data_IF_556033464936
#
_entry.id   IF_556033464936
#
_cell.length_a   1.000
_cell.length_b   1.000
_cell.length_c   1.000
_cell.angle_alpha   90.00
_cell.angle_beta   90.00
_cell.angle_gamma   90.00
#
_symmetry.space_group_name_H-M   'P 1'
#
loop_
_entity.id
_entity.type
_entity.pdbx_description
1 polymer ?
#
# COMPACT_ATOMS: atom_id res chain seq x y z
N UNK A 1 54.01 44.94 -11.50
CA UNK A 1 53.97 44.57 -9.86
C UNK A 1 53.10 43.01 -10.30
N UNK A 2 53.51 42.82 -9.12
CA UNK A 2 52.92 41.50 -9.15
C UNK A 2 51.44 41.68 -8.03
N UNK A 3 50.16 41.71 -9.12
CA UNK A 3 49.16 41.82 -8.61
C UNK A 3 49.05 40.48 -7.35
N UNK A 4 48.98 41.52 -6.49
CA UNK A 4 48.13 40.19 -5.30
C UNK A 4 46.90 39.63 -5.46
N UNK A 5 46.56 38.52 -5.70
CA UNK A 5 45.21 38.04 -6.02
C UNK A 5 44.97 37.66 -4.73
N UNK A 6 43.96 38.87 -4.41
CA UNK A 6 42.90 38.08 -2.68
C UNK A 6 41.44 37.91 -2.94
N UNK A 7 41.43 37.16 -4.05
CA UNK A 7 40.10 36.84 -4.53
C UNK A 7 39.47 35.63 -4.11
N UNK A 8 38.90 34.77 -3.56
CA UNK A 8 38.29 33.33 -3.62
C UNK A 8 38.12 32.89 -4.82
N UNK A 9 38.14 31.77 -5.07
CA UNK A 9 38.01 31.13 -6.38
C UNK A 9 36.39 31.02 -5.80
N UNK A 10 35.14 30.91 -7.09
CA UNK A 10 34.10 29.74 -6.49
C UNK A 10 33.97 28.78 -7.77
N UNK A 11 33.14 28.13 -7.98
CA UNK A 11 32.37 27.05 -8.70
C UNK A 11 31.50 27.77 -9.53
N UNK A 12 31.97 27.92 -11.11
CA UNK A 12 31.09 28.58 -12.53
C UNK A 12 29.86 27.55 -12.81
N UNK A 13 30.35 26.20 -12.59
CA UNK A 13 28.93 25.41 -13.30
C UNK A 13 29.42 23.69 -12.52
N UNK A 14 28.54 23.03 -12.15
CA UNK A 14 28.85 21.85 -11.64
C UNK A 14 27.74 21.21 -12.51
N UNK A 15 28.26 19.69 -12.81
CA UNK A 15 27.45 18.50 -13.97
C UNK A 15 28.04 17.48 -13.31
N UNK A 16 26.46 16.75 -13.65
CA UNK A 16 26.72 15.24 -13.15
C UNK A 16 26.56 14.18 -14.39
N UNK A 17 26.94 13.32 -14.97
CA UNK A 17 26.85 11.59 -15.80
C UNK A 17 25.28 11.43 -15.77
N UNK A 18 24.77 11.69 -14.94
CA UNK A 18 23.40 11.03 -14.79
C UNK A 18 22.97 11.84 -13.66
N UNK A 19 21.67 11.70 -14.12
CA UNK A 19 20.43 12.53 -13.09
C UNK A 19 19.68 11.54 -12.18
N UNK A 20 19.49 10.52 -12.70
CA UNK A 20 19.08 9.26 -11.47
C UNK A 20 19.98 8.10 -11.96
N UNK A 21 20.66 7.30 -10.85
CA UNK A 21 21.18 6.29 -10.84
C UNK A 21 20.51 5.43 -10.49
N UNK A 22 20.36 4.08 -11.24
CA UNK A 22 19.95 3.28 -11.24
C UNK A 22 20.48 1.51 -11.12
N UNK A 23 19.71 0.35 -11.18
CA UNK A 23 20.41 -0.69 -11.60
C UNK A 23 20.48 -0.63 -12.41
N UNK A 24 20.65 -0.11 -13.86
CA UNK A 24 21.55 0.07 -15.09
C UNK A 24 22.61 0.64 -14.88
N UNK A 25 22.75 1.37 -13.94
CA UNK A 25 24.26 2.08 -13.61
C UNK A 25 25.13 1.26 -12.59
N UNK A 26 24.48 0.07 -11.79
CA UNK A 26 25.46 -0.31 -11.12
C UNK A 26 26.51 -1.33 -11.82
N UNK A 27 28.15 -0.96 -11.41
CA UNK A 27 29.03 -1.13 -12.51
C UNK A 27 30.21 -0.14 -13.10
N UNK A 28 29.05 0.64 -13.00
CA UNK A 28 29.18 1.69 -14.16
C UNK A 28 30.03 2.68 -13.25
N UNK A 29 30.15 3.59 -13.81
CA UNK A 29 31.32 5.00 -13.38
C UNK A 29 30.12 6.71 -13.75
N UNK A 30 29.87 6.44 -12.23
CA UNK A 30 29.27 8.31 -12.22
C UNK A 30 30.35 9.09 -11.89
N UNK A 31 30.10 10.13 -12.91
CA UNK A 31 31.26 11.15 -12.22
C UNK A 31 30.44 13.10 -11.97
N UNK A 32 31.38 13.48 -11.49
CA UNK A 32 30.94 15.20 -11.25
C UNK A 32 32.01 15.95 -11.56
N UNK A 33 31.51 16.79 -12.44
CA UNK A 33 32.94 18.00 -13.05
C UNK A 33 32.46 19.22 -12.70
N UNK A 34 33.24 19.96 -12.24
CA UNK A 34 33.16 21.08 -11.74
C UNK A 34 34.21 21.90 -12.15
N UNK A 35 33.89 23.12 -13.02
CA UNK A 35 34.43 24.42 -13.15
C UNK A 35 34.48 25.14 -12.25
N UNK A 36 35.55 25.98 -12.07
CA UNK A 36 36.17 27.10 -11.45
C UNK A 36 35.83 28.99 -12.10
N UNK A 37 35.76 29.64 -11.48
CA UNK A 37 35.77 30.55 -11.88
C UNK A 37 37.02 31.01 -12.02
N UNK A 38 38.07 30.72 -12.01
CA UNK A 38 39.41 30.96 -12.86
C UNK A 38 40.36 29.82 -12.41
N UNK A 39 41.99 29.47 -12.27
CA UNK A 39 43.05 28.66 -12.57
C UNK A 39 43.34 28.31 -11.27
N UNK A 40 43.25 27.08 -10.80
CA UNK A 40 43.41 26.58 -9.11
C UNK A 40 44.58 26.06 -9.20
N UNK A 41 44.75 25.84 -8.18
CA UNK A 41 46.08 25.28 -7.51
C UNK A 41 45.83 23.25 -7.70
N UNK A 42 46.45 22.76 -8.93
CA UNK A 42 46.10 21.09 -9.44
C UNK A 42 46.56 20.39 -8.69
N UNK A 43 47.47 20.63 -7.30
CA UNK A 43 48.16 20.33 -6.32
C UNK A 43 46.99 19.79 -5.14
N UNK A 44 46.16 20.84 -5.01
CA UNK A 44 45.30 20.56 -3.81
C UNK A 44 43.35 20.65 -4.85
N UNK A 45 42.82 19.23 -4.14
CA UNK A 45 41.75 18.78 -4.76
C UNK A 45 40.97 19.16 -3.92
N UNK A 46 39.32 19.97 -4.52
CA UNK A 46 38.37 19.71 -3.74
C UNK A 46 38.09 18.67 -2.72
N UNK A 47 37.37 19.23 -1.92
CA UNK A 47 36.37 18.21 -1.13
C UNK A 47 35.09 17.94 -1.42
N UNK A 48 34.58 16.74 -1.61
CA UNK A 48 33.07 16.84 -2.49
C UNK A 48 32.68 16.01 -1.12
N UNK A 49 31.16 16.65 -0.91
CA UNK A 49 30.37 15.70 0.03
C UNK A 49 28.83 15.22 -0.68
N UNK A 50 28.04 14.55 -0.42
CA UNK A 50 26.86 14.11 -0.75
C UNK A 50 25.77 14.37 0.36
N UNK A 51 24.35 15.07 0.22
CA UNK A 51 24.10 15.40 1.48
C UNK A 51 22.20 15.22 0.61
N UNK A 52 21.69 13.70 1.29
CA UNK A 52 21.91 12.66 2.12
C UNK A 52 23.26 12.04 1.30
N UNK A 53 23.54 11.61 2.55
CA UNK A 53 25.32 10.60 2.18
C UNK A 53 24.58 9.43 1.23
N UNK A 54 25.33 9.21 0.08
CA UNK A 54 25.04 8.40 -0.83
C UNK A 54 26.54 6.50 -0.78
N UNK A 55 27.70 7.34 0.87
CA UNK A 55 28.34 6.09 0.40
C UNK A 55 27.88 4.58 0.29
N UNK A 56 27.03 4.25 0.10
CA UNK A 56 26.74 3.00 0.09
C UNK A 56 26.51 2.25 -1.56
N UNK A 57 26.30 3.51 -2.55
CA UNK A 57 26.03 3.64 -3.43
C UNK A 57 27.04 4.23 -4.46
N UNK A 58 27.60 5.35 -4.22
CA UNK A 58 28.67 5.63 -5.00
C UNK A 58 30.33 5.65 -3.69
N UNK A 59 31.12 4.63 -4.35
CA UNK A 59 32.25 3.91 -3.96
C UNK A 59 33.19 4.11 -4.62
N UNK A 60 34.73 4.32 -3.99
CA UNK A 60 35.76 4.38 -4.69
C UNK A 60 36.16 5.17 -5.12
N UNK A 61 35.82 6.49 -4.69
CA UNK A 61 36.25 8.31 -5.33
C UNK A 61 37.58 8.28 -5.73
N UNK A 62 37.47 8.59 -6.72
CA UNK A 62 38.90 9.20 -7.16
C UNK A 62 38.74 10.60 -7.85
N UNK A 63 39.98 11.49 -8.13
CA UNK A 63 39.76 12.49 -8.91
C UNK A 63 40.58 13.30 -9.54
N UNK A 64 40.60 13.73 -10.85
CA UNK A 64 41.38 14.35 -11.43
C UNK A 64 41.56 16.04 -11.79
N UNK A 65 42.38 16.24 -11.85
CA UNK A 65 42.58 18.09 -12.30
C UNK A 65 42.45 17.53 -14.37
N UNK A 66 41.68 17.86 -15.31
CA UNK A 66 41.18 17.67 -16.44
C UNK A 66 42.04 19.15 -16.88
N UNK A 67 41.78 20.36 -16.53
CA UNK A 67 42.82 21.34 -16.42
C UNK A 67 42.81 22.22 -15.03
N UNK A 68 43.47 23.11 -15.49
CA UNK A 68 43.79 24.11 -14.08
C UNK A 68 42.18 25.38 -13.64
N UNK A 69 41.53 24.58 -14.37
CA UNK A 69 40.35 24.89 -13.84
C UNK A 69 38.94 24.40 -13.88
N UNK A 70 39.47 23.08 -13.93
CA UNK A 70 37.74 21.51 -14.25
C UNK A 70 38.85 20.80 -13.56
N UNK A 71 37.75 20.25 -12.48
CA UNK A 71 38.40 19.31 -11.88
C UNK A 71 37.12 17.92 -12.11
N UNK A 72 37.47 16.87 -12.31
CA UNK A 72 36.85 15.61 -12.41
C UNK A 72 36.88 14.44 -11.48
N UNK A 73 35.62 14.16 -10.72
CA UNK A 73 35.38 13.18 -9.51
C UNK A 73 34.75 12.14 -10.28
N UNK A 74 35.48 10.90 -10.21
CA UNK A 74 34.54 9.74 -10.78
C UNK A 74 34.57 8.94 -9.36
N UNK A 75 33.27 8.32 -9.14
CA UNK A 75 32.65 7.04 -8.52
C UNK A 75 32.01 5.81 -9.12
N UNK A 76 32.38 5.04 -8.41
CA UNK A 76 31.98 3.38 -8.80
C UNK A 76 30.35 3.14 -8.27
N UNK A 77 29.65 2.69 -9.41
CA UNK A 77 28.21 2.78 -8.53
C UNK A 77 28.09 1.22 -8.55
N UNK A 78 27.37 0.84 -6.79
CA UNK A 78 27.04 -0.11 -6.65
C UNK A 78 25.60 0.18 -6.71
N UNK A 79 25.18 -1.11 -7.06
CA UNK A 79 23.49 -1.08 -6.63
C UNK A 79 23.62 -1.49 -5.10
N UNK A 80 22.73 -1.12 -3.98
CA UNK A 80 22.70 -1.28 -2.89
C UNK A 80 21.31 -1.28 -2.18
N UNK A 81 20.40 -1.39 -3.43
CA UNK A 81 18.65 -1.27 -2.88
C UNK A 81 18.62 -0.72 -2.12
N UNK A 82 19.15 0.82 -2.70
CA UNK A 82 18.24 2.31 -1.66
C UNK A 82 17.57 3.55 -2.91
N UNK A 83 16.93 4.19 -2.07
CA UNK A 83 16.32 5.03 -2.87
C UNK A 83 16.25 6.35 -2.26
N UNK A 84 17.39 7.16 -2.58
CA UNK A 84 17.59 8.51 -2.25
C UNK A 84 17.63 9.73 -2.86
N UNK A 85 16.37 10.57 -2.69
CA UNK A 85 15.95 11.47 -4.03
C UNK A 85 16.84 12.57 -3.24
N UNK A 86 17.02 13.37 -4.08
CA UNK A 86 17.58 15.39 -4.12
C UNK A 86 18.48 15.54 -3.32
N UNK A 87 19.33 14.94 -4.00
CA UNK A 87 21.15 14.52 -3.62
C UNK A 87 21.25 15.81 -4.14
N UNK A 88 22.13 16.73 -2.74
CA UNK A 88 22.86 18.26 -2.70
C UNK A 88 24.58 17.67 -3.47
N UNK A 89 25.14 17.90 -4.27
CA UNK A 89 26.40 18.10 -3.89
C UNK A 89 27.23 19.14 -3.45
N UNK A 90 28.09 19.31 -2.70
CA UNK A 90 28.58 20.44 -2.04
C UNK A 90 29.87 20.25 -1.82
N UNK A 91 30.59 21.19 -2.42
CA UNK A 91 32.24 21.52 -2.89
C UNK A 91 32.69 22.30 -2.41
N UNK A 92 33.70 22.02 -1.44
CA UNK A 92 34.42 22.95 -0.60
C UNK A 92 36.03 22.42 -0.93
N UNK A 93 36.95 23.50 -0.22
CA UNK A 93 38.66 23.15 0.36
C UNK A 93 39.34 23.61 -0.99
N UNK A 94 39.28 23.50 -2.31
CA UNK A 94 39.70 23.92 -3.70
C UNK A 94 40.41 25.13 -3.37
N UNK A 95 41.92 25.58 -3.62
CA UNK A 95 42.61 26.94 -3.42
C UNK A 95 42.55 26.79 -5.36
N UNK A 96 43.16 28.58 -5.38
CA UNK A 96 43.92 29.13 -6.54
C UNK A 96 45.21 28.92 -6.33
N UNK A 97 46.17 29.60 -7.23
CA UNK A 97 47.34 29.29 -7.34
C UNK A 97 48.26 30.69 -6.43
N UNK A 98 47.54 31.38 -5.78
CA UNK A 98 47.91 32.29 -4.85
C UNK A 98 47.44 31.71 -3.53
N UNK A 99 46.67 30.83 -3.22
CA UNK A 99 46.40 29.97 -2.23
C UNK A 99 45.06 30.46 -1.58
N UNK A 100 44.53 31.61 -1.68
CA UNK A 100 43.08 31.47 -0.98
C UNK A 100 42.40 30.44 -1.40
N UNK A 101 41.64 30.12 -0.41
CA UNK A 101 40.75 29.09 -0.63
C UNK A 101 39.10 29.41 -1.06
N UNK A 102 38.64 28.47 -1.96
CA UNK A 102 37.42 28.75 -2.55
C UNK A 102 36.23 29.27 -1.64
N UNK A 103 35.36 30.00 -2.14
CA UNK A 103 34.02 29.80 -1.52
C UNK A 103 33.09 28.67 -1.92
N UNK A 104 32.64 27.98 -0.79
CA UNK A 104 32.02 26.81 -0.55
C UNK A 104 31.08 27.04 -1.74
N UNK A 105 30.44 25.77 -1.76
CA UNK A 105 29.31 25.58 -3.30
C UNK A 105 28.37 24.81 -2.69
N UNK A 106 27.36 25.40 -2.95
CA UNK A 106 26.26 23.85 -2.53
C UNK A 106 25.57 23.91 -3.71
N UNK A 107 25.48 22.35 -4.64
CA UNK A 107 24.50 22.55 -5.31
C UNK A 107 23.46 21.67 -5.46
N UNK A 108 22.28 22.49 -4.62
CA UNK A 108 20.72 21.55 -4.35
C UNK A 108 20.44 20.59 -5.85
N UNK A 109 19.89 19.51 -4.94
CA UNK A 109 19.09 18.57 -6.13
C UNK A 109 19.41 18.14 -7.12
N UNK A 110 20.49 17.74 -7.33
CA UNK A 110 22.07 17.27 -8.65
C UNK A 110 21.70 16.49 -8.90
N UNK A 111 21.21 15.11 -8.56
CA UNK A 111 20.79 13.87 -8.75
C UNK A 111 20.11 13.13 -7.99
N UNK A 112 19.04 12.32 -8.00
CA UNK A 112 19.18 10.71 -6.86
C UNK A 112 19.51 9.88 -7.64
N UNK A 113 19.23 8.82 -6.42
CA UNK A 113 19.44 7.49 -6.53
C UNK A 113 18.25 6.30 -6.46
N UNK A 114 17.70 5.27 -7.53
CA UNK A 114 16.86 4.65 -6.93
C UNK A 114 17.78 3.16 -7.85
N UNK A 115 18.42 2.87 -6.48
CA UNK A 115 18.50 0.96 -7.24
C UNK A 115 17.84 0.21 -6.44
N UNK A 116 16.23 0.70 -6.13
CA UNK A 116 15.64 -0.46 -5.23
C UNK A 116 14.76 -1.40 -6.35
N UNK A 117 14.37 -2.52 -6.60
CA UNK A 117 13.43 -3.28 -6.99
C UNK A 117 12.24 -3.16 -6.07
N UNK A 118 11.14 -3.19 -7.31
CA UNK A 118 9.69 -3.35 -6.55
C UNK A 118 9.62 -4.61 -6.40
N UNK A 119 9.19 -4.71 -5.07
CA UNK A 119 8.47 -5.76 -4.19
C UNK A 119 7.17 -5.83 -4.49
N UNK A 120 6.61 -7.42 -4.45
CA UNK A 120 5.07 -7.62 -4.07
C UNK A 120 4.64 -7.29 -2.69
N UNK A 121 3.61 -6.78 -2.26
CA UNK A 121 3.30 -6.19 -0.73
C UNK A 121 2.36 -6.91 -0.39
N UNK A 122 1.47 -7.13 -0.95
CA UNK A 122 0.17 -8.17 -0.98
C UNK A 122 -0.84 -7.77 -2.13
N UNK A 123 -1.72 -8.98 -2.25
CA UNK A 123 -3.11 -9.29 -3.26
C UNK A 123 -3.88 -9.59 -2.26
N UNK A 124 -5.55 -8.67 -3.05
CA UNK A 124 -6.59 -8.81 -2.51
C UNK A 124 -7.72 -8.80 -3.68
N UNK A 125 -8.66 -9.42 -3.60
CA UNK A 125 -9.61 -9.51 -4.28
C UNK A 125 -10.35 -7.84 -4.42
N UNK A 126 -10.40 -7.65 -5.73
CA UNK A 126 -11.17 -6.13 -5.72
C UNK A 126 -12.57 -6.16 -6.37
N UNK A 127 -13.49 -5.13 -6.16
CA UNK A 127 -14.53 -5.15 -6.21
C UNK A 127 -15.27 -4.96 -7.94
N UNK A 128 -15.85 -6.14 -8.44
CA UNK A 128 -16.45 -6.30 -9.63
C UNK A 128 -17.59 -4.94 -9.57
N UNK A 129 -16.67 -3.93 -9.93
CA UNK A 129 -18.05 -2.95 -10.35
C UNK A 129 -18.32 -2.49 -11.46
N UNK A 130 -18.46 -3.43 -12.44
CA UNK A 130 -18.86 -3.43 -13.70
C UNK A 130 -20.25 -4.40 -13.98
N UNK A 131 -20.04 -5.63 -13.04
CA UNK A 131 -21.44 -6.70 -12.49
C UNK A 131 -21.45 -7.76 -13.79
N UNK A 132 -20.18 -8.31 -14.21
CA UNK A 132 -19.42 -9.33 -14.39
C UNK A 132 -19.20 -10.47 -14.02
N UNK A 133 -19.47 -11.53 -14.55
CA UNK A 133 -19.08 -12.71 -14.03
C UNK A 133 -17.37 -13.28 -13.78
N UNK A 134 -16.63 -11.86 -13.98
CA UNK A 134 -14.94 -11.94 -13.89
C UNK A 134 -14.64 -11.65 -12.46
N UNK A 135 -13.38 -12.00 -11.99
CA UNK A 135 -12.84 -11.85 -11.08
C UNK A 135 -11.70 -10.71 -11.18
N UNK A 136 -11.41 -9.51 -10.03
CA UNK A 136 -10.55 -8.49 -10.17
C UNK A 136 -9.31 -8.26 -9.04
N UNK A 137 -8.63 -8.40 -9.01
CA UNK A 137 -7.47 -8.48 -8.18
C UNK A 137 -6.37 -7.29 -8.19
N UNK A 138 -6.53 -6.49 -6.83
CA UNK A 138 -5.41 -5.22 -6.48
C UNK A 138 -4.35 -6.04 -6.30
N UNK A 139 -3.33 -5.69 -7.15
CA UNK A 139 -1.67 -6.12 -6.17
C UNK A 139 -1.22 -5.13 -6.15
N UNK A 140 -0.69 -4.86 -4.92
CA UNK A 140 0.36 -4.31 -4.31
C UNK A 140 1.73 -4.14 -4.58
N UNK A 141 2.50 -3.80 -4.88
CA UNK A 141 4.34 -3.49 -4.89
C UNK A 141 4.77 -2.24 -3.53
N UNK A 142 5.94 -2.60 -3.62
CA UNK A 142 6.30 -1.79 -2.28
C UNK A 142 6.55 0.08 -2.68
N UNK A 143 6.45 -0.36 -4.51
CA UNK A 143 6.68 1.32 -4.81
C UNK A 143 6.59 1.43 -6.13
N UNK A 144 6.25 2.63 -6.80
CA UNK A 144 5.32 3.26 -7.97
C UNK A 144 6.23 2.76 -8.90
N UNK A 145 4.96 2.16 -10.03
CA UNK A 145 5.22 0.96 -11.02
C UNK A 145 5.45 1.90 -12.96
N UNK A 146 6.07 1.76 -13.37
CA UNK A 146 6.42 2.15 -14.98
C UNK A 146 5.18 1.21 -15.07
N UNK A 147 3.75 1.94 -15.47
CA UNK A 147 3.19 1.47 -15.92
C UNK A 147 3.04 0.79 -17.79
N UNK A 148 4.08 1.40 -18.22
CA UNK A 148 4.72 0.97 -19.67
C UNK A 148 5.50 -0.73 -19.66
N UNK A 149 5.24 -0.86 -18.55
CA UNK A 149 6.28 -2.24 -18.35
C UNK A 149 5.13 -3.42 -18.07
N UNK A 150 4.12 -2.84 -17.38
CA UNK A 150 3.12 -3.99 -17.03
C UNK A 150 2.52 -4.48 -17.25
N UNK A 151 2.31 -6.14 -18.26
CA UNK A 151 1.42 -6.81 -19.17
C UNK A 151 0.96 -7.75 -18.40
N UNK A 152 -0.29 -7.95 -18.99
CA UNK A 152 -1.34 -9.35 -18.32
C UNK A 152 -0.05 -10.82 -18.30
N UNK A 153 0.97 -10.93 -19.34
CA UNK A 153 1.47 -11.70 -19.11
C UNK A 153 2.75 -11.87 -18.47
N UNK A 154 3.05 -11.18 -17.49
CA UNK A 154 3.43 -10.76 -16.28
C UNK A 154 3.33 -11.63 -15.34
N UNK A 155 2.11 -12.16 -15.43
CA UNK A 155 1.39 -12.72 -14.18
C UNK A 155 0.70 -13.98 -14.34
N UNK A 156 0.74 -15.10 -13.39
CA UNK A 156 -0.27 -15.88 -13.54
C UNK A 156 -0.79 -16.63 -12.18
N UNK A 157 -1.66 -17.14 -11.65
CA UNK A 157 -2.61 -17.71 -11.27
C UNK A 157 -2.34 -18.98 -10.80
N UNK A 158 -2.23 -19.04 -9.67
CA UNK A 158 -1.93 -20.74 -9.19
C UNK A 158 -2.51 -21.85 -8.90
N UNK A 159 -4.26 -21.38 -9.70
CA UNK A 159 -5.41 -22.01 -9.56
C UNK A 159 -5.77 -22.57 -10.77
N UNK A 160 -5.38 -23.87 -11.26
CA UNK A 160 -5.71 -24.42 -13.12
C UNK A 160 -6.96 -23.72 -13.38
N UNK A 161 -7.01 -23.76 -14.94
CA UNK A 161 -8.06 -22.84 -15.51
C UNK A 161 -8.77 -21.27 -15.15
N UNK A 162 -8.03 -20.83 -14.22
CA UNK A 162 -7.85 -19.33 -14.34
C UNK A 162 -6.90 -18.78 -14.64
N UNK A 163 -6.86 -17.52 -15.46
CA UNK A 163 -5.74 -17.06 -16.05
C UNK A 163 -5.62 -15.42 -15.70
N UNK A 164 -4.71 -14.76 -16.27
CA UNK A 164 -5.25 -13.15 -16.16
C UNK A 164 -5.11 -12.64 -17.46
N UNK A 165 -6.37 -12.36 -17.85
CA UNK A 165 -6.78 -12.06 -18.94
C UNK A 165 -6.19 -10.24 -19.78
N UNK A 166 -6.41 -9.41 -18.48
CA UNK A 166 -6.37 -8.28 -19.03
C UNK A 166 -5.08 -7.65 -17.40
N UNK A 167 -4.48 -6.37 -17.89
CA UNK A 167 -4.19 -5.57 -16.99
C UNK A 167 -5.02 -4.74 -17.10
N UNK A 168 -6.48 -4.47 -16.27
CA UNK A 168 -7.12 -3.05 -16.62
C UNK A 168 -6.86 -1.30 -15.97
N UNK A 169 -5.64 -1.45 -14.82
CA UNK A 169 -4.87 -0.34 -14.38
C UNK A 169 -3.91 -0.47 -13.87
N UNK A 170 -2.57 0.25 -14.12
CA UNK A 170 -1.66 0.91 -13.06
C UNK A 170 -1.78 1.95 -13.13
N UNK A 171 -1.57 2.23 -11.23
CA UNK A 171 -1.77 3.56 -10.69
C UNK A 171 -0.71 3.49 -10.19
N UNK A 172 0.10 4.08 -9.75
CA UNK A 172 1.60 4.27 -8.86
C UNK A 172 1.83 2.59 -8.44
N UNK A 173 1.67 2.45 -6.94
CA UNK A 173 2.14 0.94 -6.43
C UNK A 173 0.70 0.20 -6.80
N UNK A 174 -0.07 0.33 -7.34
CA UNK A 174 -1.23 -0.93 -6.97
C UNK A 174 -1.50 -1.15 -8.93
N UNK A 175 -1.27 -2.42 -9.22
CA UNK A 175 -1.87 -2.98 -10.37
C UNK A 175 -3.49 -3.82 -10.26
N UNK A 176 -4.36 -3.29 -10.82
CA UNK A 176 -5.53 -4.37 -10.98
C UNK A 176 -5.80 -5.08 -12.31
N UNK A 177 -5.76 -6.45 -12.41
CA UNK A 177 -5.75 -7.29 -12.91
C UNK A 177 -7.66 -7.63 -12.75
N UNK A 178 -7.96 -8.01 -14.12
CA UNK A 178 -9.07 -9.22 -14.25
C UNK A 178 -8.30 -10.63 -14.85
N UNK A 179 -9.25 -11.40 -14.44
CA UNK A 179 -9.30 -12.83 -14.72
C UNK A 179 -10.11 -13.13 -15.53
N UNK A 180 -10.03 -14.48 -16.42
CA UNK A 180 -10.36 -14.92 -17.24
C UNK A 180 -12.27 -15.52 -16.81
N UNK A 181 -12.00 -15.90 -15.36
CA UNK A 181 -13.10 -16.48 -14.41
C UNK A 181 -13.51 -16.09 -13.15
N UNK A 182 -14.29 -16.70 -12.19
CA UNK A 182 -14.29 -16.87 -10.68
C UNK A 182 -13.71 -16.91 -9.94
N UNK A 183 -12.46 -16.45 -9.18
CA UNK A 183 -11.42 -17.17 -8.33
C UNK A 183 -12.26 -17.39 -7.12
N UNK A 184 -12.00 -18.56 -6.70
CA UNK A 184 -12.02 -19.35 -5.45
C UNK A 184 -10.88 -19.03 -4.17
N UNK A 185 -10.94 -18.23 -3.29
CA UNK A 185 -9.85 -17.69 -2.33
C UNK A 185 -9.52 -18.73 -1.45
N UNK A 186 -10.44 -19.67 -0.94
CA UNK A 186 -10.72 -20.88 -0.26
C UNK A 186 -9.32 -21.46 0.06
N UNK A 187 -9.05 -21.89 -1.22
CA UNK A 187 -7.65 -22.82 -1.50
C UNK A 187 -6.19 -21.80 -1.14
N UNK A 188 -6.49 -20.57 -0.80
CA UNK A 188 -5.21 -19.70 -0.68
C UNK A 188 -4.82 -19.34 -2.00
N UNK A 189 -5.26 -19.29 -2.82
CA UNK A 189 -4.03 -18.90 -4.21
C UNK A 189 -2.97 -17.90 -4.33
N UNK A 190 -2.51 -17.91 -4.94
CA UNK A 190 -1.05 -16.74 -5.54
C UNK A 190 -1.62 -16.50 -6.40
N UNK A 191 -0.87 -14.60 -6.44
CA UNK A 191 -0.01 -14.36 -7.94
C UNK A 191 0.82 -14.52 -7.80
N UNK A 192 1.83 -15.17 -9.04
CA UNK A 192 3.05 -15.26 -9.04
C UNK A 192 3.52 -14.01 -10.47
N UNK A 193 4.73 -13.85 -10.13
CA UNK A 193 5.27 -13.37 -11.04
C UNK A 193 6.02 -14.03 -12.26
N UNK A 194 5.81 -14.32 -13.53
CA UNK A 194 5.91 -14.67 -14.50
C UNK A 194 7.38 -14.25 -15.38
N UNK A 195 7.08 -13.03 -15.64
CA UNK A 195 7.70 -11.75 -16.73
C UNK A 195 8.48 -10.97 -15.59
N UNK A 196 8.29 -9.57 -16.13
CA UNK A 196 9.23 -8.49 -15.97
C UNK A 196 8.55 -7.63 -15.58
N UNK A 197 8.41 -6.79 -14.28
CA UNK A 197 7.59 -5.61 -14.01
C UNK A 197 8.80 -4.52 -13.67
N UNK A 198 8.77 -2.96 -14.13
CA UNK A 198 9.65 -2.17 -13.42
C UNK A 198 9.53 -1.11 -13.16
N UNK A 199 9.94 -0.31 -11.69
CA UNK A 199 9.58 0.88 -11.24
C UNK A 199 9.58 2.18 -12.05
N UNK A 200 9.48 3.20 -12.14
CA UNK A 200 9.55 4.17 -12.76
C UNK A 200 11.77 4.88 -12.34
N UNK A 201 12.69 3.86 -12.27
CA UNK A 201 13.47 4.38 -12.49
C UNK A 201 14.38 3.04 -13.50
N UNK A 202 13.58 1.79 -13.53
CA UNK A 202 13.66 0.97 -14.16
C UNK A 202 14.38 -0.49 -14.02
N UNK A 203 14.17 -0.32 -12.34
CA UNK A 203 14.85 -1.39 -11.50
C UNK A 203 13.57 -2.23 -11.76
N UNK A 204 13.48 -3.91 -12.48
CA UNK A 204 12.76 -5.25 -12.36
C UNK A 204 12.69 -5.56 -11.41
N UNK A 205 11.54 -6.06 -11.11
CA UNK A 205 10.91 -7.01 -10.45
C UNK A 205 10.66 -8.25 -11.40
N UNK A 206 11.82 -9.72 -11.38
CA UNK A 206 10.87 -10.94 -12.41
C UNK A 206 10.73 -11.77 -11.77
N UNK A 207 10.80 -12.17 -10.53
CA UNK A 207 10.08 -13.62 -9.69
C UNK A 207 9.61 -12.99 -8.36
N UNK A 208 8.07 -13.65 -7.94
CA UNK A 208 7.68 -13.68 -6.80
C UNK A 208 6.25 -14.49 -6.41
N UNK A 209 5.79 -14.50 -5.76
CA UNK A 209 4.25 -14.62 -5.50
C UNK A 209 3.60 -14.50 -4.24
N UNK A 210 2.59 -14.38 -4.14
CA UNK A 210 1.71 -13.39 -2.59
C UNK A 210 0.25 -13.87 -3.02
N UNK A 211 -0.10 -14.44 -1.86
CA UNK A 211 -1.39 -15.03 -1.78
C UNK A 211 -2.39 -13.64 -1.64
N UNK A 212 -3.43 -14.23 -2.65
CA UNK A 212 -4.43 -13.30 -3.14
C UNK A 212 -5.44 -13.72 -1.77
N UNK A 213 -5.96 -12.71 -0.90
CA UNK A 213 -6.52 -12.38 -0.07
C UNK A 213 -8.23 -12.05 -0.33
N UNK A 214 -9.41 -12.19 0.43
CA UNK A 214 -10.39 -11.97 -0.10
C UNK A 214 -11.02 -10.68 0.82
N UNK A 215 -10.23 -10.52 1.90
CA UNK A 215 -10.35 -8.99 2.10
C UNK A 215 -9.20 -8.91 3.34
N UNK A 216 -8.56 -7.53 2.95
CA UNK A 216 -7.86 -6.90 4.01
C UNK A 216 -8.17 -5.78 4.81
N UNK A 217 -8.56 -5.82 6.24
CA UNK A 217 -9.00 -4.82 6.73
C UNK A 217 -7.63 -4.28 7.99
N UNK A 218 -7.42 -3.06 7.51
CA UNK A 218 -6.21 -2.66 8.72
C UNK A 218 -7.21 -1.85 9.82
N UNK A 219 -6.57 -2.49 10.97
CA UNK A 219 -6.46 -2.00 12.22
C UNK A 219 -6.01 -1.44 13.05
N UNK A 220 -6.27 -0.11 13.82
CA UNK A 220 -5.51 0.75 14.72
C UNK A 220 -5.56 0.05 16.25
N UNK A 221 -4.32 0.25 16.57
CA UNK A 221 -4.24 0.55 17.96
C UNK A 221 -5.65 0.93 18.87
N UNK A 222 -6.42 0.38 19.49
CA UNK A 222 -7.09 0.78 20.82
C UNK A 222 -8.62 0.23 19.82
N UNK A 223 -9.64 0.59 20.55
CA UNK A 223 -10.73 0.19 19.11
C UNK A 223 -10.97 -0.24 18.45
N UNK A 224 -11.90 -0.67 17.44
CA UNK A 224 -12.31 -0.79 15.88
C UNK A 224 -13.23 -1.27 15.83
N UNK A 225 -14.44 -0.93 14.69
CA UNK A 225 -15.81 -1.74 14.43
C UNK A 225 -15.87 -1.80 13.24
N UNK A 226 -15.79 -3.09 12.93
CA UNK A 226 -15.41 -4.14 11.93
C UNK A 226 -16.55 -4.91 11.62
N UNK A 227 -16.54 -5.39 10.26
CA UNK A 227 -17.59 -6.36 10.03
C UNK A 227 -16.47 -7.25 9.00
N UNK A 228 -17.03 -8.81 8.94
CA UNK A 228 -15.78 -9.63 7.92
C UNK A 228 -16.68 -9.98 6.85
N UNK A 229 -16.20 -9.23 5.69
CA UNK A 229 -17.06 -9.25 4.29
C UNK A 229 -17.06 -10.15 3.39
N UNK A 230 -17.03 -12.07 4.23
CA UNK A 230 -17.20 -13.09 3.36
C UNK A 230 -18.30 -13.87 4.61
N UNK A 231 -18.77 -14.70 3.83
CA UNK A 231 -19.35 -16.35 4.56
C UNK A 231 -18.64 -17.05 5.49
N UNK A 232 -18.06 -16.14 6.39
CA UNK A 232 -17.34 -17.20 8.07
C UNK A 232 -18.24 -17.45 8.69
N UNK A 233 -19.62 -18.46 8.74
CA UNK A 233 -20.05 -19.04 9.15
C UNK A 233 -20.28 -19.80 9.53
N UNK A 234 -19.10 -20.97 8.92
CA UNK A 234 -18.60 -22.16 9.14
C UNK A 234 -17.35 -22.15 9.77
N UNK A 235 -16.37 -20.87 9.77
CA UNK A 235 -15.08 -20.94 9.72
C UNK A 235 -14.91 -20.95 11.47
N UNK A 236 -14.25 -21.49 12.20
CA UNK A 236 -13.45 -20.95 13.45
C UNK A 236 -13.63 -19.86 13.82
N UNK A 237 -13.32 -19.02 14.56
CA UNK A 237 -12.84 -17.68 15.38
C UNK A 237 -11.55 -17.69 14.91
N UNK A 238 -10.84 -18.65 15.90
CA UNK A 238 -9.20 -19.24 15.50
C UNK A 238 -8.86 -18.98 14.54
N UNK A 239 -9.48 -19.45 13.20
CA UNK A 239 -9.13 -19.15 11.86
C UNK A 239 -9.53 -18.04 11.12
N UNK A 240 -10.73 -17.60 11.46
CA UNK A 240 -10.48 -16.34 11.16
C UNK A 240 -9.73 -15.02 11.26
N UNK A 241 -9.12 -14.76 12.93
CA UNK A 241 -8.64 -13.80 13.08
C UNK A 241 -6.81 -14.30 13.63
N UNK A 242 -6.60 -15.52 12.68
CA UNK A 242 -5.49 -16.04 13.15
C UNK A 242 -4.48 -14.98 12.59
N UNK A 243 -4.49 -14.21 11.70
CA UNK A 243 -3.34 -13.05 11.12
C UNK A 243 -3.41 -11.58 12.06
N UNK A 244 -4.22 -11.51 13.20
CA UNK A 244 -4.49 -10.34 14.36
C UNK A 244 -3.67 -10.80 15.26
N UNK A 245 -4.25 -12.51 16.01
CA UNK A 245 -4.18 -13.46 17.15
C UNK A 245 -3.39 -12.64 17.99
N UNK A 246 -1.63 -12.45 17.77
CA UNK A 246 -0.55 -11.74 18.55
C UNK A 246 -0.94 -10.43 19.25
N UNK A 247 -1.79 -9.81 18.44
CA UNK A 247 -2.21 -8.52 18.85
C UNK A 247 -3.68 -8.00 19.10
N UNK A 248 -4.56 -8.99 18.77
CA UNK A 248 -6.27 -8.89 19.41
C UNK A 248 -5.99 -9.35 20.69
N UNK A 249 -6.92 -8.04 21.54
CA UNK A 249 -7.28 -8.15 23.30
C UNK A 249 -8.28 -8.76 23.54
N UNK A 250 -9.13 -8.55 22.83
CA UNK A 250 -10.85 -9.04 22.86
C UNK A 250 -11.69 -8.61 21.64
N UNK A 251 -12.95 -9.29 21.45
CA UNK A 251 -14.06 -9.42 20.66
C UNK A 251 -15.40 -9.08 21.38
N UNK A 252 -16.40 -8.33 21.01
CA UNK A 252 -17.51 -7.99 21.36
C UNK A 252 -18.59 -7.59 19.87
N UNK A 253 -19.99 -8.49 20.00
CA UNK A 253 -21.04 -8.51 19.24
C UNK A 253 -22.04 -7.96 20.61
N UNK A 254 -22.84 -7.75 19.72
CA UNK A 254 -24.59 -7.26 20.90
C UNK A 254 -25.73 -7.99 19.19
N UNK A 255 -26.17 -8.38 20.35
CA UNK A 255 -27.88 -9.01 19.38
C UNK A 255 -28.71 -8.49 20.24
N UNK A 256 -29.54 -7.62 19.58
CA UNK A 256 -30.51 -6.78 19.97
C UNK A 256 -32.12 -7.74 20.58
N UNK A 257 -31.83 -8.88 19.68
CA UNK A 257 -32.98 -9.86 20.23
C UNK A 257 -33.56 -10.05 21.43
N UNK A 258 -31.76 -10.25 21.97
CA UNK A 258 -32.33 -10.96 23.06
C UNK A 258 -31.69 -9.74 24.38
N UNK A 259 -31.15 -8.45 23.78
CA UNK A 259 -30.64 -7.32 24.18
C UNK A 259 -29.58 -7.61 25.47
N UNK A 260 -28.43 -8.81 24.39
CA UNK A 260 -27.08 -9.39 25.53
C UNK A 260 -25.83 -8.92 24.93
N UNK A 261 -24.70 -8.63 24.82
CA UNK A 261 -23.16 -8.54 24.38
C UNK A 261 -23.25 -10.10 24.88
N UNK A 262 -22.18 -10.53 23.94
CA UNK A 262 -20.71 -11.58 24.20
C UNK A 262 -19.76 -11.14 23.97
N UNK A 263 -18.85 -11.77 24.24
CA UNK A 263 -17.04 -11.39 24.08
C UNK A 263 -16.57 -12.58 24.08
N UNK A 264 -15.39 -12.30 22.82
CA UNK A 264 -14.24 -13.22 22.98
C UNK A 264 -13.08 -12.94 23.09
N UNK A 265 -12.17 -13.84 24.26
CA UNK A 265 -10.67 -13.50 24.05
C UNK A 265 -9.96 -14.83 23.57
N UNK A 266 -8.61 -14.17 22.86
CA UNK A 266 -7.66 -15.69 22.66
C UNK A 266 -7.59 -16.27 24.19
N UNK A 267 -8.00 -17.65 23.87
CA UNK A 267 -7.56 -19.29 24.42
C UNK A 267 -9.64 -19.31 25.02
N UNK A 268 -10.46 -18.66 24.80
CA UNK A 268 -12.10 -18.93 25.07
C UNK A 268 -12.23 -20.31 23.98
N UNK A 269 -11.64 -20.30 23.53
CA UNK A 269 -11.98 -21.72 22.12
C UNK A 269 -12.68 -21.32 21.43
N UNK A 270 -13.47 -22.29 20.51
CA UNK A 270 -13.89 -21.94 18.88
C UNK A 270 -15.46 -21.76 19.31
N UNK A 271 -16.08 -21.65 20.55
CA UNK A 271 -17.38 -21.39 20.52
C UNK A 271 -18.24 -20.12 19.73
N UNK A 272 -17.22 -18.88 19.99
CA UNK A 272 -17.86 -18.01 19.51
C UNK A 272 -17.61 -17.78 17.87
N UNK A 273 -18.40 -17.25 17.11
CA UNK A 273 -18.56 -17.39 15.57
C UNK A 273 -18.30 -15.49 15.02
N UNK A 274 -17.94 -15.25 14.01
CA UNK A 274 -17.88 -14.00 13.22
C UNK A 274 -19.08 -14.23 12.16
N UNK A 275 -20.18 -14.19 12.45
CA UNK A 275 -20.92 -14.49 11.66
C UNK A 275 -21.39 -13.09 10.40
N UNK A 276 -21.64 -13.48 9.12
CA UNK A 276 -21.93 -12.13 8.14
C UNK A 276 -22.48 -11.46 8.60
N UNK A 277 -22.66 -9.89 8.07
CA UNK A 277 -23.83 -9.02 7.95
C UNK A 277 -23.56 -8.67 9.87
N UNK A 278 -23.11 -9.20 10.49
CA UNK A 278 -22.89 -8.45 11.93
C UNK A 278 -21.96 -7.61 12.08
N UNK A 279 -21.62 -6.53 13.14
CA UNK A 279 -20.71 -5.77 13.28
C UNK A 279 -20.38 -6.07 14.79
N UNK A 280 -18.93 -6.20 15.07
CA UNK A 280 -17.76 -6.45 16.35
C UNK A 280 -16.98 -5.48 16.46
N UNK A 281 -16.84 -5.42 17.59
CA UNK A 281 -16.04 -4.55 18.31
C UNK A 281 -14.99 -5.26 18.45
N UNK A 282 -13.71 -4.84 18.41
CA UNK A 282 -12.32 -5.55 18.08
C UNK A 282 -11.34 -4.30 19.01
N UNK A 283 -10.67 -4.97 19.78
CA UNK A 283 -9.51 -4.22 20.68
C UNK A 283 -8.29 -4.68 20.36
N UNK A 284 -7.22 -3.78 19.52
CA UNK A 284 -6.02 -3.97 19.45
C UNK A 284 -4.87 -3.69 20.23
N UNK A 285 -3.67 -4.06 20.36
CA UNK A 285 -2.49 -4.19 21.60
C UNK A 285 -2.21 -3.12 20.79
N UNK A 286 -1.60 -3.38 19.63
CA UNK A 286 -1.24 -2.60 18.57
C UNK A 286 -2.06 -3.20 16.91
N UNK A 287 -1.53 -1.68 16.21
CA UNK A 287 -2.14 -2.08 15.01
C UNK A 287 -1.52 -3.38 14.45
N UNK A 288 -2.77 -3.17 13.23
CA UNK A 288 -2.28 -4.73 12.95
C UNK A 288 -3.39 -4.91 11.50
N UNK A 289 -3.34 -6.02 10.46
CA UNK A 289 -4.27 -6.26 9.44
C UNK A 289 -4.50 -7.96 9.30
N UNK A 290 -6.11 -7.88 9.62
CA UNK A 290 -7.00 -9.02 9.33
C UNK A 290 -7.21 -8.94 8.09
N UNK A 291 -6.23 -10.45 8.04
CA UNK A 291 -6.57 -11.25 6.35
C UNK A 291 -7.42 -11.96 6.64
N UNK A 292 -8.09 -12.68 5.24
CA UNK A 292 -8.65 -14.16 5.42
C UNK A 292 -9.17 -14.06 3.65
N UNK A 293 -9.06 -15.72 3.62
CA UNK A 293 -9.47 -16.52 2.25
C UNK A 293 -10.30 -16.86 2.98
N UNK A 294 -11.79 -17.51 1.75
CA UNK A 294 -13.26 -17.57 1.85
C UNK A 294 -13.20 -19.27 1.39
N UNK A 295 -14.20 -19.86 2.45
CA UNK A 295 -13.75 -21.23 1.45
C UNK A 295 -15.31 -21.19 1.04
N UNK A 296 -15.20 -21.47 -0.22
CA UNK A 296 -16.60 -21.43 -1.32
C UNK A 296 -17.31 -23.16 -0.70
N UNK A 297 -18.25 -22.75 0.42
CA UNK A 297 -19.08 -24.08 0.05
C UNK A 297 -20.29 -23.76 -1.24
N UNK A 298 -19.77 -23.97 -2.30
CA UNK A 298 -20.74 -23.62 -3.00
C UNK A 298 -21.77 -22.43 -3.38
N UNK A 299 -21.34 -21.74 -4.26
CA UNK A 299 -22.74 -20.74 -4.53
C UNK A 299 -23.46 -22.10 -5.27
N UNK A 300 -24.97 -22.38 -4.45
CA UNK A 300 -25.61 -22.87 -5.02
C UNK A 300 -26.78 -23.54 -3.99
N UNK A 301 -26.12 -22.93 -2.55
CA UNK A 301 -26.97 -23.52 -1.29
C UNK A 301 -27.88 -22.70 -0.44
N UNK A 302 -28.83 -22.42 -1.11
CA UNK A 302 -30.31 -21.85 -0.30
C UNK A 302 -29.95 -20.49 0.93
N UNK A 303 -30.31 -19.38 0.21
CA UNK A 303 -30.06 -17.93 1.23
C UNK A 303 -29.52 -17.55 1.81
N UNK A 304 -28.98 -16.04 1.24
CA UNK A 304 -28.15 -15.31 1.79
C UNK A 304 -27.88 -15.11 3.27
N UNK A 305 -26.66 -15.16 3.95
CA UNK A 305 -26.88 -14.41 5.19
C UNK A 305 -27.30 -13.73 5.56
N UNK A 306 -28.31 -13.50 6.67
CA UNK A 306 -29.35 -12.56 7.23
C UNK A 306 -29.40 -12.44 8.63
N UNK A 307 -29.81 -10.75 9.03
CA UNK A 307 -29.53 -10.72 10.64
C UNK A 307 -31.14 -10.46 11.12
N UNK A 308 -31.21 -11.00 11.64
CA UNK A 308 -32.97 -10.03 12.62
C UNK A 308 -32.50 -9.09 13.18
N UNK A 309 -33.21 -8.22 12.76
CA UNK A 309 -32.98 -6.25 13.22
C UNK A 309 -34.07 -6.48 14.04
N UNK A 310 -34.00 -6.42 15.09
CA UNK A 310 -34.89 -5.43 16.36
C UNK A 310 -35.43 -4.00 15.86
N UNK A 311 -37.14 -3.87 15.73
CA UNK A 311 -38.05 -3.15 16.24
C UNK A 311 -37.43 -1.64 17.30
N UNK A 312 -37.86 -0.80 16.67
CA UNK A 312 -37.61 0.52 17.71
C UNK A 312 -36.30 0.14 18.50
N UNK A 313 -35.26 -0.15 17.87
CA UNK A 313 -33.25 -0.76 18.72
C UNK A 313 -32.65 -0.29 17.63
N UNK A 314 -31.56 -0.25 18.39
CA UNK A 314 -29.99 -0.34 17.90
C UNK A 314 -29.71 -2.11 17.66
N UNK A 315 -29.14 -1.72 16.18
CA UNK A 315 -28.62 -3.44 15.84
C UNK A 315 -27.10 -2.85 15.70
N UNK A 316 -26.52 -4.07 15.68
CA UNK A 316 -24.91 -4.10 15.93
C UNK A 316 -24.74 -4.72 14.19
N UNK A 317 -24.58 -4.38 13.05
CA UNK A 317 -24.91 -4.88 11.91
C UNK A 317 -23.31 -4.30 10.89
N UNK A 318 -23.33 -5.61 9.90
CA UNK A 318 -22.01 -4.69 8.82
C UNK A 318 -22.02 -5.08 7.68
N UNK A 319 -21.59 -4.64 6.60
CA UNK A 319 -21.76 -5.39 5.37
C UNK A 319 -21.04 -6.07 4.80
N UNK A 320 -22.18 -7.00 3.89
CA UNK A 320 -21.61 -8.48 3.78
C UNK A 320 -21.42 -8.73 2.20
N UNK A 321 -20.76 -7.67 1.17
CA UNK A 321 -20.37 -7.54 -0.12
C UNK A 321 -19.28 -8.62 -0.21
N UNK A 322 -19.28 -9.65 -1.64
CA UNK A 322 -18.70 -10.11 -1.71
C UNK A 322 -17.43 -9.64 -2.57
N UNK A 323 -15.80 -9.73 -2.39
CA UNK A 323 -15.16 -8.91 -3.39
C UNK A 323 -14.72 -7.18 -3.16
N UNK A 324 -14.86 -6.74 -1.82
CA UNK A 324 -14.75 -5.80 -1.19
C UNK A 324 -16.04 -4.55 -1.41
N UNK A 325 -16.34 -4.74 -2.45
CA UNK A 325 -17.75 -3.94 -3.08
C UNK A 325 -18.32 -2.72 -2.05
N UNK A 326 -17.59 -1.50 -2.19
CA UNK A 326 -19.23 -0.67 -1.81
C UNK A 326 -20.22 -0.62 -1.86
N UNK A 327 -21.22 -0.35 -1.22
CA UNK A 327 -22.65 -0.12 -1.43
C UNK A 327 -23.36 0.66 -1.21
N UNK A 328 -23.80 1.86 -2.26
CA UNK A 328 -24.52 3.24 -1.67
C UNK A 328 -25.31 2.93 -0.73
N UNK A 329 -25.76 4.23 0.09
CA UNK A 329 -26.51 4.23 1.56
C UNK A 329 -28.53 4.23 0.59
N UNK A 330 -29.45 3.09 1.23
CA UNK A 330 -30.49 3.84 0.88
C UNK A 330 -31.19 2.41 -0.47
N UNK A 331 -32.24 2.69 -0.58
CA UNK A 331 -32.94 1.05 -1.14
C UNK A 331 -32.16 0.49 -2.42
N UNK A 332 -31.61 1.38 -2.74
CA UNK A 332 -30.24 1.14 -4.18
C UNK A 332 -28.88 0.43 -3.94
N UNK A 333 -28.57 0.19 -2.74
CA UNK A 333 -27.38 -0.75 -2.15
C UNK A 333 -27.24 -1.19 -0.57
N UNK A 334 -26.92 -1.15 0.24
CA UNK A 334 -26.40 -1.97 1.03
C UNK A 334 -27.55 -2.45 1.72
N UNK A 335 -28.49 -1.66 2.17
CA UNK A 335 -29.53 -1.61 2.92
C UNK A 335 -30.57 -1.87 2.24
N UNK A 336 -30.63 -2.70 0.90
CA UNK A 336 -32.43 -2.58 0.05
C UNK A 336 -33.25 -3.95 0.62
N UNK A 337 -32.77 -4.33 1.52
CA UNK A 337 -33.44 -5.48 2.26
C UNK A 337 -34.82 -4.70 3.32
N UNK A 338 -33.96 -3.34 3.40
CA UNK A 338 -35.18 -2.41 4.58
C UNK A 338 -36.00 -1.19 3.49
N UNK A 339 -36.85 -0.61 3.75
CA UNK A 339 -37.28 0.47 3.48
C UNK A 339 -36.64 1.97 3.92
N UNK A 340 -36.32 3.13 3.31
CA UNK A 340 -36.47 4.19 3.44
C UNK A 340 -36.85 4.80 4.99
N UNK A 341 -37.92 4.82 5.69
CA UNK A 341 -38.93 4.82 6.64
C UNK A 341 -38.51 3.41 7.86
N UNK A 342 -37.78 2.60 7.23
CA UNK A 342 -37.11 1.54 7.98
C UNK A 342 -35.86 2.25 9.27
N UNK A 343 -35.08 2.54 8.35
CA UNK A 343 -33.47 3.43 8.74
C UNK A 343 -33.91 4.50 9.73
N UNK A 344 -33.72 4.63 10.54
CA UNK A 344 -33.50 6.17 11.54
C UNK A 344 -32.07 6.43 11.54
N UNK A 345 -31.26 5.95 11.70
CA UNK A 345 -30.03 6.08 11.99
C UNK A 345 -28.70 5.28 11.89
N UNK A 346 -27.62 5.55 11.10
CA UNK A 346 -26.86 4.79 10.49
C UNK A 346 -25.36 5.39 11.02
N UNK A 347 -24.30 4.83 12.08
CA UNK A 347 -22.96 4.82 12.53
C UNK A 347 -22.35 3.99 12.29
N UNK A 348 -20.83 4.47 12.14
CA UNK A 348 -19.49 3.64 12.24
C UNK A 348 -18.62 4.74 12.99
N UNK A 349 -17.39 3.94 12.94
CA UNK A 349 -16.51 4.29 14.06
C UNK A 349 -15.15 4.75 12.70
N UNK A 350 -14.98 5.91 12.38
CA UNK A 350 -14.01 6.15 11.92
C UNK A 350 -12.21 6.00 12.15
N UNK A 351 -12.04 5.93 13.52
CA UNK A 351 -10.76 5.74 13.94
C UNK A 351 -10.47 6.28 15.26
N UNK A 352 -9.96 5.88 16.44
CA UNK A 352 -9.76 5.69 17.54
C UNK A 352 -10.02 6.88 18.28
N UNK A 353 -9.24 7.83 17.46
CA UNK A 353 -9.53 9.71 17.82
C UNK A 353 -10.48 10.03 17.51
N UNK A 354 -11.56 9.85 16.60
CA UNK A 354 -12.60 10.79 16.20
C UNK A 354 -13.83 10.46 16.16
N UNK A 355 -13.94 9.46 16.98
CA UNK A 355 -15.22 9.01 17.63
C UNK A 355 -16.23 8.40 16.65
N UNK A 356 -17.54 8.38 17.19
CA UNK A 356 -18.75 7.81 16.32
C UNK A 356 -18.75 8.97 15.34
N UNK A 357 -19.30 8.62 13.70
CA UNK A 357 -19.86 9.58 13.12
C UNK A 357 -20.85 8.95 12.28
N UNK A 358 -21.64 9.91 11.88
CA UNK A 358 -23.38 9.29 10.77
C UNK A 358 -22.80 9.08 9.47
N UNK A 359 -23.27 7.89 8.99
CA UNK A 359 -23.27 7.87 7.66
C UNK A 359 -24.61 8.26 6.84
N UNK A 360 -24.20 9.78 6.77
CA UNK A 360 -25.35 10.60 6.07
C UNK A 360 -24.94 10.32 4.52
N UNK A 361 -26.04 9.72 4.02
CA UNK A 361 -25.78 9.77 2.27
C UNK A 361 -24.36 9.18 1.88
N UNK A 362 -24.35 7.95 2.57
CA UNK A 362 -22.90 7.49 2.25
C UNK A 362 -22.68 5.79 2.18
N UNK A 363 -22.35 5.69 1.48
CA UNK A 363 -21.81 4.23 0.93
C UNK A 363 -21.42 3.29 2.12
N UNK A 364 -21.91 1.83 2.66
CA UNK A 364 -21.26 0.96 3.23
C UNK A 364 -20.22 0.43 2.98
N UNK A 365 -19.14 0.38 3.50
CA UNK A 365 -18.04 0.11 3.07
C UNK A 365 -17.83 -1.41 3.86
N UNK A 366 -17.17 -2.45 2.76
CA UNK A 366 -16.83 -3.80 3.66
C UNK A 366 -15.55 -3.81 4.39
N UNK A 367 -15.80 -4.82 5.71
CA UNK A 367 -14.72 -4.82 6.76
C UNK A 367 -14.79 -3.89 8.16
N UNK A 368 -16.23 -2.52 7.57
CA UNK A 368 -16.45 -1.56 8.12
C UNK A 368 -17.81 -2.49 9.09
N UNK A 369 -17.97 -1.69 10.71
CA UNK A 369 -19.03 -2.18 11.57
C UNK A 369 -20.23 -1.14 11.26
N UNK A 370 -21.37 -1.09 11.63
CA UNK A 370 -21.95 -0.30 12.22
C UNK A 370 -23.13 -0.34 12.90
N UNK A 371 -23.71 0.68 13.94
CA UNK A 371 -24.88 0.82 14.34
C UNK A 371 -25.76 1.48 14.10
N UNK A 372 -26.91 0.61 13.64
CA UNK A 372 -28.13 0.71 12.44
C UNK A 372 -29.77 0.85 13.87
N UNK A 373 -30.27 2.05 13.72
CA UNK A 373 -31.16 2.09 14.31
C UNK A 373 -32.53 1.91 13.62
N UNK A 374 -33.55 0.87 13.79
CA UNK A 374 -34.56 0.19 12.90
C UNK A 374 -35.56 1.25 13.55
N UNK A 375 -36.24 2.32 12.59
CA UNK A 375 -37.62 2.79 13.28
C UNK A 375 -39.08 1.70 12.45
N UNK A 376 -38.67 0.57 11.95
CA UNK A 376 -39.89 -0.14 11.70
C UNK A 376 -40.43 -0.16 13.32
N UNK A 377 -41.84 -0.76 13.14
CA UNK A 377 -42.82 -1.05 14.35
C UNK A 377 -42.38 -2.27 14.76
N UNK A 378 -41.96 -3.24 13.44
CA UNK A 378 -41.93 -4.89 13.46
C UNK A 378 -40.30 -5.30 13.60
N UNK A 379 -40.16 -6.03 13.39
CA UNK A 379 -38.56 -6.87 13.27
C UNK A 379 -38.51 -7.15 11.94
N UNK A 380 -37.32 -6.68 11.34
CA UNK A 380 -36.45 -7.04 9.31
C UNK A 380 -35.59 -7.81 9.67
N UNK A 381 -35.78 -8.39 8.31
CA UNK A 381 -34.48 -9.44 7.66
C UNK A 381 -33.73 -8.40 7.20
N UNK A 382 -32.23 -8.16 7.72
CA UNK A 382 -31.78 -7.57 6.79
C UNK A 382 -30.95 -8.41 6.01
N UNK A 383 -30.47 -8.14 4.90
CA UNK A 383 -30.07 -9.22 3.63
C UNK A 383 -29.03 -8.33 3.56
N UNK A 384 -27.67 -8.40 3.53
CA UNK A 384 -26.29 -7.55 3.62
C UNK A 384 -25.96 -7.78 1.51
N UNK A 385 -26.81 -8.01 1.42
CA UNK A 385 -26.18 -8.15 -0.06
C UNK A 385 -26.48 -6.90 -1.53
N UNK A 386 -25.40 -6.67 -2.24
CA UNK A 386 -25.95 -6.10 -3.67
C UNK A 386 -25.71 -7.26 -4.53
N UNK A 387 -26.40 -7.86 -5.18
CA UNK A 387 -27.08 -7.13 -6.89
C UNK A 387 -28.73 -7.57 -6.83
N UNK A 388 -29.19 -7.00 -8.40
CA UNK A 388 -30.32 -6.96 -8.67
C UNK A 388 -30.85 -8.41 -9.01
#
# INVERSE_FOLDING_TARGET
>A
SKTIDNTPPTVSSLTVSDTLISDADAGSLFWVNITFSEAMDTSVAPTITFDPSVSTTLTNAQGTWASNTVYKANYTVADAGVDVDDIDVNVSSAQDVAGNTMTAYNGADKFSIDTQNPTLSYAVLDADNDGTNYTYIDVHFSEDLDASTVAYTDFSISTTGIDVAQVVETSGSRVTLRLNGLLRTGGSPTIIIDGSVADQAGNTLTSGSITINTYRISLNAGWNLISIPADTSNDLISTVISSISSNLQIIWTYDASTNTWSSWVNGDGDTFRLEPGKGYWIRMAAADTLVGNYNLTALGGTSPPYVTLKAQSWNLIGHWATYNQSASFGIYGALRSLSDDDVGALFTLTGPTTGYQPVLGQTMTPGKGYWLFLESTTDKLYVPNCST
#
